data_IF_231602215404
#
_entry.id   IF_231602215404
#
_cell.length_a   1.000
_cell.length_b   1.000
_cell.length_c   1.000
_cell.angle_alpha   90.00
_cell.angle_beta   90.00
_cell.angle_gamma   90.00
#
_symmetry.space_group_name_H-M   'P 1'
#
loop_
_entity.id
_entity.type
_entity.pdbx_description
1 polymer ?
#
# COMPACT_ATOMS: atom_id res chain seq x y z
N UNK A 1 1.64 -17.62 -23.24
CA UNK A 1 2.32 -18.02 -21.74
C UNK A 1 1.01 -17.35 -20.80
N UNK A 2 1.74 -15.90 -20.39
CA UNK A 2 0.83 -15.05 -19.59
C UNK A 2 -0.42 -14.36 -20.33
N UNK A 3 -0.57 -14.17 -21.33
CA UNK A 3 -2.05 -13.96 -21.91
C UNK A 3 -2.93 -15.00 -21.85
N UNK A 4 -2.36 -16.13 -21.99
CA UNK A 4 -3.84 -17.55 -21.92
C UNK A 4 -4.41 -17.32 -20.43
N UNK A 5 -3.26 -17.79 -19.44
CA UNK A 5 -3.99 -17.24 -17.77
C UNK A 5 -4.46 -15.78 -18.34
N UNK A 6 -4.50 -14.76 -18.43
CA UNK A 6 -5.41 -13.81 -18.31
C UNK A 6 -6.49 -14.04 -18.75
N UNK A 7 -6.68 -14.62 -20.11
CA UNK A 7 -7.45 -14.97 -20.83
C UNK A 7 -8.57 -15.90 -19.79
N UNK A 8 -7.98 -16.59 -19.67
CA UNK A 8 -8.85 -18.26 -18.55
C UNK A 8 -9.09 -17.44 -17.07
N UNK A 9 -8.75 -16.07 -16.74
CA UNK A 9 -9.58 -15.49 -15.32
C UNK A 9 -10.18 -15.29 -15.92
N UNK A 10 -9.80 -14.36 -17.03
CA UNK A 10 -11.01 -13.31 -17.27
C UNK A 10 -12.43 -14.24 -17.54
N UNK A 11 -12.42 -15.11 -18.88
CA UNK A 11 -13.44 -15.76 -19.08
C UNK A 11 -14.36 -16.83 -17.84
N UNK A 12 -13.34 -17.07 -16.63
CA UNK A 12 -13.87 -17.43 -15.70
C UNK A 12 -14.92 -16.69 -14.80
N UNK A 13 -14.67 -15.18 -14.86
CA UNK A 13 -15.25 -14.34 -14.35
C UNK A 13 -16.61 -13.88 -14.84
N UNK A 14 -16.29 -13.79 -16.51
CA UNK A 14 -17.52 -13.56 -17.04
C UNK A 14 -18.16 -14.76 -16.77
N UNK A 15 -17.95 -16.19 -16.43
CA UNK A 15 -19.17 -17.14 -16.13
C UNK A 15 -19.93 -16.71 -14.64
N UNK A 16 -19.12 -16.31 -14.01
CA UNK A 16 -19.48 -16.19 -12.54
C UNK A 16 -20.31 -15.05 -12.80
N UNK A 17 -20.49 -13.99 -13.28
CA UNK A 17 -21.16 -12.78 -13.66
C UNK A 17 -22.90 -13.28 -14.57
N UNK A 18 -22.46 -14.42 -14.99
CA UNK A 18 -23.52 -14.43 -15.56
C UNK A 18 -24.78 -15.79 -15.32
N UNK A 19 -23.98 -16.05 -13.73
CA UNK A 19 -24.47 -17.33 -12.87
C UNK A 19 -24.88 -16.55 -11.65
N UNK A 20 -25.42 -15.77 -11.76
CA UNK A 20 -25.47 -15.35 -10.35
C UNK A 20 -25.82 -13.88 -9.77
N UNK A 21 -26.78 -13.52 -10.17
CA UNK A 21 -28.19 -12.41 -9.59
C UNK A 21 -28.29 -12.63 -8.04
N UNK A 22 -27.55 -12.89 -6.93
CA UNK A 22 -28.17 -12.94 -5.73
C UNK A 22 -27.38 -14.03 -5.44
N UNK A 23 -26.61 -14.05 -4.95
CA UNK A 23 -25.58 -14.07 -3.40
C UNK A 23 -25.03 -13.47 -2.67
N UNK A 24 -25.18 -12.86 -1.46
CA UNK A 24 -24.60 -12.18 -0.86
C UNK A 24 -22.96 -12.59 -0.53
N UNK A 25 -22.19 -11.03 -0.40
CA UNK A 25 -20.48 -12.05 -0.41
C UNK A 25 -20.55 -12.70 1.30
N UNK A 26 -20.33 -13.46 1.14
CA UNK A 26 -19.71 -14.31 2.24
C UNK A 26 -19.01 -14.22 3.56
N UNK A 27 -19.09 -12.75 3.92
CA UNK A 27 -18.25 -12.43 4.88
C UNK A 27 -17.44 -14.19 5.82
N UNK A 28 -16.04 -13.92 5.56
CA UNK A 28 -15.43 -14.86 6.56
C UNK A 28 -15.80 -13.81 8.20
N UNK A 29 -16.82 -15.62 8.85
CA UNK A 29 -17.30 -14.37 9.81
C UNK A 29 -16.41 -13.83 10.84
N UNK A 30 -16.92 -12.68 11.13
CA UNK A 30 -16.40 -12.35 12.30
C UNK A 30 -17.32 -12.33 13.55
N UNK A 31 -17.62 -13.27 14.24
CA UNK A 31 -18.39 -13.78 14.71
C UNK A 31 -17.08 -13.53 16.48
N UNK A 32 -17.35 -12.31 16.83
CA UNK A 32 -16.52 -11.98 18.10
C UNK A 32 -16.92 -10.76 18.84
N UNK A 33 -18.17 -10.26 18.63
CA UNK A 33 -18.58 -8.89 19.32
C UNK A 33 -19.79 -9.13 19.72
N UNK A 34 -19.45 -9.95 21.35
CA UNK A 34 -20.00 -9.48 22.72
C UNK A 34 -18.95 -9.58 23.85
N UNK A 35 -18.65 -8.93 24.46
CA UNK A 35 -18.42 -8.91 25.68
C UNK A 35 -17.52 -8.01 26.13
N UNK A 36 -18.68 -6.89 26.91
CA UNK A 36 -18.11 -5.46 27.32
C UNK A 36 -17.58 -5.85 28.20
N UNK A 37 -16.39 -4.37 28.22
CA UNK A 37 -15.99 -3.77 29.32
C UNK A 37 -15.49 -2.25 29.21
N UNK A 38 -16.32 -1.25 29.92
CA UNK A 38 -16.04 -0.12 30.15
C UNK A 38 -14.71 0.34 30.63
N UNK A 39 -14.15 1.31 29.89
CA UNK A 39 -12.80 1.73 30.10
C UNK A 39 -12.00 2.30 29.12
N UNK A 40 -11.53 3.29 28.98
CA UNK A 40 -10.78 4.48 28.86
C UNK A 40 -10.78 4.89 27.16
N UNK A 41 -11.60 6.23 26.42
CA UNK A 41 -11.98 6.21 25.34
C UNK A 41 -11.29 6.57 24.11
N UNK A 42 -9.74 6.90 24.53
CA UNK A 42 -9.08 8.20 24.25
C UNK A 42 -7.62 7.61 23.12
N UNK A 43 -7.14 6.43 23.64
CA UNK A 43 -5.80 6.29 22.59
C UNK A 43 -6.39 5.21 21.51
N UNK A 44 -7.08 4.76 21.59
CA UNK A 44 -7.39 3.51 20.56
C UNK A 44 -7.92 4.22 19.68
N UNK A 45 -8.65 4.82 19.62
CA UNK A 45 -9.55 5.78 18.49
C UNK A 45 -8.06 6.68 17.57
N UNK A 46 -7.66 7.10 18.16
CA UNK A 46 -6.43 8.05 17.47
C UNK A 46 -5.85 7.23 16.72
N UNK A 47 -5.18 5.86 17.36
CA UNK A 47 -4.35 4.84 16.46
C UNK A 47 -5.35 3.98 15.57
N UNK A 48 -6.53 3.88 15.28
CA UNK A 48 -7.94 3.20 14.66
C UNK A 48 -7.95 4.73 13.51
N UNK A 49 -7.88 5.84 13.86
CA UNK A 49 -7.76 7.04 12.52
C UNK A 49 -6.83 7.05 11.59
N UNK A 50 -5.61 6.49 12.67
CA UNK A 50 -4.23 6.59 11.77
C UNK A 50 -4.51 5.63 10.92
N UNK A 51 -4.49 4.51 11.33
CA UNK A 51 -4.32 2.97 10.62
C UNK A 51 -5.53 3.54 9.30
N UNK A 52 -6.75 3.60 9.56
CA UNK A 52 -7.55 4.27 8.51
C UNK A 52 -7.35 4.90 7.15
N UNK A 53 -6.47 6.09 8.07
CA UNK A 53 -6.24 6.94 7.21
C UNK A 53 -4.98 6.51 6.01
N UNK A 54 -4.25 5.46 6.76
CA UNK A 54 -3.10 4.68 5.81
C UNK A 54 -3.58 3.79 4.82
N UNK A 55 -4.71 3.16 5.38
CA UNK A 55 -4.99 2.17 4.59
C UNK A 55 -6.29 3.10 3.21
N UNK A 56 -7.23 3.84 3.53
CA UNK A 56 -7.60 5.03 2.43
C UNK A 56 -6.43 5.48 1.72
N UNK A 57 -5.55 6.05 1.74
CA UNK A 57 -4.57 6.60 0.88
C UNK A 57 -3.97 5.47 0.49
N UNK A 58 -3.80 4.47 0.82
CA UNK A 58 -3.40 3.19 -0.22
C UNK A 58 -4.44 2.60 -0.81
N UNK A 59 -5.69 2.09 -0.37
CA UNK A 59 -6.79 2.45 -1.48
C UNK A 59 -7.17 3.01 -2.80
N UNK A 60 -7.04 4.82 -2.45
CA UNK A 60 -7.20 5.60 -3.33
C UNK A 60 -6.19 5.31 -4.53
N UNK A 61 -4.67 5.28 -4.02
CA UNK A 61 -3.58 5.11 -4.72
C UNK A 61 -3.73 3.87 -5.79
N UNK A 62 -4.36 2.75 -5.12
CA UNK A 62 -4.89 1.72 -5.92
C UNK A 62 -5.93 2.15 -7.19
N UNK A 63 -6.74 2.68 -6.50
CA UNK A 63 -7.51 3.55 -7.55
C UNK A 63 -6.94 3.92 -8.76
N UNK A 64 -6.51 5.14 -8.50
CA UNK A 64 -5.20 6.12 -9.66
C UNK A 64 -4.71 4.85 -10.67
N UNK A 65 -4.00 3.97 -9.65
CA UNK A 65 -3.33 3.36 -10.72
C UNK A 65 -3.92 2.30 -11.40
N UNK A 66 -5.02 1.57 -10.76
CA UNK A 66 -6.43 1.39 -11.82
C UNK A 66 -6.57 1.64 -13.07
N UNK A 67 -6.72 3.31 -12.27
CA UNK A 67 -7.16 3.83 -13.76
C UNK A 67 -5.92 4.84 -14.91
N UNK A 68 -4.98 4.38 -14.47
CA UNK A 68 -4.10 4.60 -15.09
C UNK A 68 -3.23 6.26 -14.17
N UNK A 69 -4.05 6.84 -13.86
CA UNK A 69 -3.93 7.93 -13.54
C UNK A 69 -2.81 7.70 -12.25
N UNK A 70 -1.56 7.63 -12.42
CA UNK A 70 -0.53 7.58 -11.92
C UNK A 70 0.97 7.19 -11.76
N UNK A 71 1.60 7.74 -11.68
CA UNK A 71 3.04 7.26 -12.14
C UNK A 71 3.01 6.05 -10.52
N UNK A 72 3.74 4.63 -11.46
CA UNK A 72 4.37 3.52 -10.47
C UNK A 72 5.32 4.24 -9.75
N UNK A 73 5.40 4.81 -8.54
CA UNK A 73 6.13 4.89 -7.27
C UNK A 73 7.19 3.57 -7.29
N UNK A 74 8.07 3.39 -7.75
CA UNK A 74 9.20 2.30 -7.73
C UNK A 74 10.08 2.98 -7.27
N UNK A 75 10.46 2.44 -6.06
CA UNK A 75 11.29 2.79 -4.92
C UNK A 75 12.59 3.13 -5.85
N UNK A 76 12.61 2.77 -6.68
CA UNK A 76 14.22 2.49 -8.05
C UNK A 76 13.98 4.32 -8.44
N UNK A 77 12.69 4.97 -8.57
CA UNK A 77 12.86 6.30 -9.13
C UNK A 77 13.76 7.22 -8.22
N UNK A 78 13.93 6.96 -7.04
CA UNK A 78 14.84 7.72 -5.94
C UNK A 78 16.03 7.83 -6.26
N UNK A 79 16.73 7.43 -6.82
CA UNK A 79 18.49 7.64 -7.17
C UNK A 79 19.11 8.51 -5.78
N UNK A 80 19.16 7.91 -5.16
CA UNK A 80 19.66 8.51 -3.63
C UNK A 80 21.20 9.19 -4.54
N UNK A 81 21.19 10.76 -4.14
CA UNK A 81 22.26 12.13 -4.80
C UNK A 81 22.70 12.11 -3.84
N UNK A 82 24.19 11.65 -2.75
CA UNK A 82 24.43 12.28 -1.26
C UNK A 82 24.85 13.71 -1.81
N UNK A 83 24.86 14.49 -2.75
CA UNK A 83 25.17 16.14 -3.13
C UNK A 83 23.97 16.52 -2.85
N UNK A 84 22.56 16.12 -3.19
CA UNK A 84 21.40 16.99 -3.23
C UNK A 84 20.69 16.07 -1.68
N UNK A 85 20.80 15.42 -0.97
CA UNK A 85 19.99 15.09 -0.07
C UNK A 85 20.98 15.90 1.15
N UNK A 86 22.28 15.85 0.90
CA UNK A 86 23.09 16.70 2.07
C UNK A 86 23.44 17.86 1.58
N UNK A 87 22.78 18.88 1.34
CA UNK A 87 23.31 20.51 0.82
C UNK A 87 24.44 20.87 1.85
N UNK A 88 23.93 20.61 3.63
CA UNK A 88 24.74 21.25 4.18
C UNK A 88 26.02 20.93 4.74
N UNK A 89 26.71 19.90 3.57
CA UNK A 89 27.97 19.14 3.46
C UNK A 89 28.61 19.46 2.21
N UNK A 90 29.68 20.51 2.26
CA UNK A 90 30.56 19.79 1.08
C UNK A 90 30.89 19.26 0.58
N UNK A 91 30.84 19.20 -0.99
CA UNK A 91 31.76 17.80 -1.80
C UNK A 91 32.80 17.24 -1.06
N UNK A 92 33.96 17.83 -0.51
CA UNK A 92 34.96 17.21 -0.20
C UNK A 92 34.76 16.81 1.66
N UNK A 93 33.62 17.06 2.45
CA UNK A 93 33.20 17.07 3.77
C UNK A 93 32.63 15.00 3.05
N UNK A 94 31.77 15.17 2.42
CA UNK A 94 30.40 13.64 1.86
C UNK A 94 31.72 12.78 1.20
N UNK A 95 32.84 13.18 0.48
CA UNK A 95 34.18 11.87 0.20
C UNK A 95 35.28 11.69 1.20
N UNK A 96 35.19 12.36 2.46
CA UNK A 96 35.91 12.48 3.66
C UNK A 96 35.04 11.28 4.28
N UNK A 97 34.01 11.63 4.31
CA UNK A 97 33.05 10.92 5.05
C UNK A 97 32.62 9.56 4.36
N UNK A 98 32.97 9.30 3.01
CA UNK A 98 32.33 8.11 2.29
C UNK A 98 33.79 7.12 2.47
N UNK A 99 34.67 8.15 2.67
CA UNK A 99 36.35 7.22 2.86
C UNK A 99 36.33 6.50 4.62
N UNK A 100 35.89 7.25 5.29
CA UNK A 100 35.71 6.86 6.96
C UNK A 100 34.95 5.38 7.34
N UNK A 101 33.83 5.48 6.35
CA UNK A 101 32.48 4.61 6.36
C UNK A 101 33.00 3.12 5.06
N UNK A 102 34.19 3.24 4.48
CA UNK A 102 34.46 2.41 3.71
C UNK A 102 35.77 1.20 4.19
N UNK A 103 36.10 2.33 5.31
CA UNK A 103 37.08 1.02 5.98
C UNK A 103 36.69 0.30 7.18
#
# INVERSE_FOLDING_TARGET
MATDELASKLSRRLQMEGEGGGEAPEQPGLNGAAAAAAGAPDEAAEALGSADGELSAKLLRRADLNQGIGEPQSPSRRVFNPYTEFKEFSRKQIKDMEKMFKQ
#
